data_IF_265511037058
#
_entry.id   IF_265511037058
#
_cell.length_a   1.000
_cell.length_b   1.000
_cell.length_c   1.000
_cell.angle_alpha   90.00
_cell.angle_beta   90.00
_cell.angle_gamma   90.00
#
_symmetry.space_group_name_H-M   'P 1'
#
loop_
_entity.id
_entity.type
_entity.pdbx_description
1 polymer ?
#
# COMPACT_ATOMS: atom_id res chain seq x y z
N UNK A 1 0.76 -9.01 2.41
CA UNK A 1 -0.93 -8.21 2.37
C UNK A 1 -1.61 -8.30 3.52
N UNK A 2 -2.27 -9.47 3.85
CA UNK A 2 -3.41 -9.50 4.59
C UNK A 2 -3.17 -9.02 6.11
N UNK A 3 -1.71 -8.87 6.74
CA UNK A 3 -1.29 -8.59 7.86
C UNK A 3 -1.64 -6.92 7.90
N UNK A 4 -1.15 -6.28 6.79
CA UNK A 4 -1.19 -4.67 6.53
C UNK A 4 -2.51 -4.36 6.70
N UNK A 5 -3.40 -5.46 6.27
CA UNK A 5 -5.00 -4.65 6.10
C UNK A 5 -5.23 -4.88 7.31
N UNK A 6 -4.95 -6.09 8.12
CA UNK A 6 -5.58 -6.39 9.17
C UNK A 6 -4.60 -5.34 10.34
N UNK A 7 -3.46 -4.26 10.45
CA UNK A 7 -3.21 -3.57 10.99
C UNK A 7 -4.15 -1.99 10.60
N UNK A 8 -4.16 -2.09 9.52
CA UNK A 8 -5.04 -0.77 8.80
C UNK A 8 -6.33 -0.41 9.87
N UNK A 9 -6.74 -1.87 9.81
CA UNK A 9 -8.39 -1.51 10.44
C UNK A 9 -8.41 -1.78 12.43
N UNK A 10 -7.08 -2.68 12.60
CA UNK A 10 -6.81 -2.45 13.71
C UNK A 10 -6.98 -0.69 14.52
N UNK A 11 -6.26 -0.20 13.50
CA UNK A 11 -5.69 1.14 13.83
C UNK A 11 -6.25 2.28 13.94
N UNK A 12 -7.71 1.87 13.03
CA UNK A 12 -8.99 2.84 12.32
C UNK A 12 -10.01 2.22 13.91
N UNK A 13 -10.27 0.77 14.01
CA UNK A 13 -10.80 0.61 15.11
C UNK A 13 -10.14 1.54 16.28
N UNK A 14 -9.20 1.66 16.47
CA UNK A 14 -8.67 2.18 17.82
C UNK A 14 -8.58 3.72 17.53
N UNK A 15 -8.64 4.43 16.60
CA UNK A 15 -8.86 5.75 16.09
C UNK A 15 -10.35 6.39 16.66
N UNK A 16 -11.27 5.22 16.37
CA UNK A 16 -12.82 5.66 16.64
C UNK A 16 -12.84 5.88 18.43
N UNK A 17 -11.85 4.80 19.19
CA UNK A 17 -12.18 4.56 20.60
C UNK A 17 -11.53 5.60 21.36
N UNK A 18 -10.16 5.90 20.68
CA UNK A 18 -9.47 6.87 21.50
C UNK A 18 -9.05 8.72 21.09
N UNK A 19 -9.94 8.69 19.77
CA UNK A 19 -10.33 9.95 19.34
C UNK A 19 -8.67 10.81 19.09
N UNK A 20 -8.94 12.03 19.62
CA UNK A 20 -7.91 12.60 19.38
C UNK A 20 -6.90 12.46 20.97
N UNK A 21 -7.23 11.70 21.99
CA UNK A 21 -6.52 11.28 23.36
C UNK A 21 -5.34 10.49 23.21
N UNK A 22 -5.16 10.11 21.76
CA UNK A 22 -4.27 9.27 21.55
C UNK A 22 -3.72 9.58 20.17
N UNK A 23 -1.98 10.14 20.40
CA UNK A 23 -1.60 10.57 19.01
C UNK A 23 -0.28 9.74 19.07
N UNK A 24 0.33 9.47 18.16
CA UNK A 24 2.03 8.70 17.99
C UNK A 24 2.64 9.11 16.77
N UNK A 25 4.01 9.47 17.11
CA UNK A 25 4.56 9.92 16.09
C UNK A 25 4.65 9.25 14.63
N UNK A 26 4.10 9.97 13.59
CA UNK A 26 4.08 9.22 12.11
C UNK A 26 4.90 10.18 11.27
N UNK A 27 5.58 9.96 10.23
CA UNK A 27 6.50 8.70 10.32
C UNK A 27 7.66 8.89 11.60
N UNK A 28 8.14 7.74 12.39
CA UNK A 28 8.86 7.82 13.45
C UNK A 28 10.47 8.87 13.16
N UNK A 29 10.35 9.83 14.21
CA UNK A 29 11.64 10.56 13.48
C UNK A 29 11.63 11.97 13.22
N UNK A 30 10.16 11.87 12.65
CA UNK A 30 9.70 13.24 12.46
C UNK A 30 9.25 14.58 13.18
N UNK A 31 9.27 14.40 14.03
CA UNK A 31 8.40 14.97 15.21
C UNK A 31 6.94 15.28 15.17
N UNK A 32 5.99 14.37 14.23
CA UNK A 32 4.57 14.79 13.61
C UNK A 32 4.06 13.94 14.30
N UNK A 33 3.27 14.87 15.38
CA UNK A 33 1.85 13.39 16.33
C UNK A 33 0.56 13.57 15.19
N UNK A 34 0.70 12.36 14.87
CA UNK A 34 -0.64 11.97 14.02
C UNK A 34 -1.69 10.81 14.86
N UNK A 35 -2.92 11.29 14.49
CA UNK A 35 -4.09 10.42 14.88
C UNK A 35 -4.07 8.87 14.50
N UNK A 36 -4.43 8.23 15.11
CA UNK A 36 -4.60 6.85 14.43
C UNK A 36 -5.16 6.82 13.02
N UNK A 37 -5.96 7.19 12.52
CA UNK A 37 -6.70 7.05 11.30
C UNK A 37 -5.78 7.66 10.36
N UNK A 38 -4.58 8.83 10.66
CA UNK A 38 -3.98 9.31 10.26
C UNK A 38 -3.27 8.49 9.59
N UNK A 39 -2.65 7.98 10.77
CA UNK A 39 -1.69 6.59 10.69
C UNK A 39 -2.01 5.27 9.46
N UNK A 40 -3.36 5.33 9.81
CA UNK A 40 -3.73 3.97 8.67
C UNK A 40 -3.91 4.53 7.45
N UNK A 41 -4.07 5.74 7.45
CA UNK A 41 -4.08 6.38 6.07
C UNK A 41 -3.02 6.31 5.29
N UNK A 42 -1.59 6.95 6.10
CA UNK A 42 -0.52 6.90 5.32
C UNK A 42 -0.11 5.54 5.60
N UNK A 43 -0.27 4.56 6.07
CA UNK A 43 -0.06 2.84 5.49
C UNK A 43 -0.51 2.68 4.65
N UNK A 44 -1.94 2.89 4.49
CA UNK A 44 -2.74 2.32 3.18
C UNK A 44 -2.23 3.16 1.89
N UNK A 45 -1.71 4.77 2.33
CA UNK A 45 -1.29 5.04 0.70
C UNK A 45 0.05 4.46 0.13
N UNK A 46 0.75 4.28 1.16
CA UNK A 46 2.50 3.63 1.04
C UNK A 46 1.81 2.09 -0.02
N UNK A 47 0.84 1.22 0.91
CA UNK A 47 0.82 -0.13 -0.11
C UNK A 47 -0.34 -0.12 -1.51
N UNK A 48 -0.87 1.32 -1.38
CA UNK A 48 -1.57 2.00 -2.86
C UNK A 48 -0.73 1.55 -3.80
N UNK A 49 0.50 2.65 -3.39
CA UNK A 49 1.98 2.82 -4.03
C UNK A 49 2.19 1.90 -4.78
N UNK A 50 2.75 1.03 -4.14
CA UNK A 50 3.06 -0.40 -4.55
C UNK A 50 2.65 -0.62 -6.54
N UNK A 51 1.73 -0.80 -6.14
CA UNK A 51 0.40 -1.03 -7.52
C UNK A 51 0.18 0.25 -8.58
N UNK A 52 0.72 1.11 -8.24
CA UNK A 52 0.72 2.43 -9.27
C UNK A 52 1.75 2.60 -9.85
N UNK A 53 1.40 3.64 -11.00
CA UNK A 53 2.43 4.26 -12.28
C UNK A 53 3.15 5.21 -11.28
N UNK A 54 4.91 5.24 -11.20
CA UNK A 54 5.32 6.73 -11.10
C UNK A 54 5.35 7.61 -12.67
N UNK A 55 5.69 8.60 -12.55
CA UNK A 55 6.02 9.31 -13.63
C UNK A 55 6.57 8.80 -15.10
N UNK A 56 7.37 8.09 -14.53
CA UNK A 56 8.29 7.27 -15.78
C UNK A 56 7.28 5.58 -16.09
N UNK A 57 6.34 5.48 -15.12
CA UNK A 57 5.08 4.52 -16.20
C UNK A 57 6.14 2.96 -15.51
N UNK A 58 6.72 2.95 -14.11
CA UNK A 58 6.84 1.47 -13.24
C UNK A 58 5.96 1.83 -12.67
N UNK A 59 6.15 0.18 -11.77
CA UNK A 59 5.31 -0.15 -10.66
C UNK A 59 6.40 -0.56 -9.80
N UNK A 60 6.50 -0.23 -8.46
CA UNK A 60 7.12 -0.72 -7.46
C UNK A 60 7.10 -2.44 -7.71
N UNK A 61 5.97 -2.84 -7.43
CA UNK A 61 5.43 -3.97 -7.66
C UNK A 61 6.16 -5.34 -8.65
N UNK A 62 6.62 -4.36 -9.86
CA UNK A 62 7.40 -5.03 -10.96
C UNK A 62 9.26 -5.56 -10.47
N UNK A 63 9.56 -4.41 -9.91
CA UNK A 63 10.94 -4.32 -9.05
C UNK A 63 11.72 -3.28 -10.85
N UNK A 64 12.72 -3.97 -11.24
CA UNK A 64 13.37 -3.95 -11.96
C UNK A 64 13.40 -4.27 -13.73
N UNK A 65 11.80 -5.29 -13.89
CA UNK A 65 11.40 -5.92 -15.24
C UNK A 65 11.03 -4.72 -16.09
N UNK A 66 11.50 -4.51 -17.23
CA UNK A 66 11.61 -3.26 -17.83
C UNK A 66 10.54 -3.25 -18.74
N UNK A 67 9.88 -5.00 -19.20
CA UNK A 67 8.94 -5.18 -19.97
C UNK A 67 8.15 -5.02 -19.64
N UNK A 68 7.75 -4.75 -18.11
CA UNK A 68 6.14 -3.97 -17.31
C UNK A 68 6.27 -2.46 -17.25
N UNK A 69 6.95 -2.07 -17.56
CA UNK A 69 7.19 -0.07 -18.12
C UNK A 69 6.93 0.21 -19.50
N UNK A 70 8.22 -0.56 -19.53
CA UNK A 70 7.76 -0.07 -21.88
C UNK A 70 7.37 -0.94 -22.41
N UNK A 71 6.98 -2.00 -22.70
CA UNK A 71 6.52 -3.04 -23.51
C UNK A 71 4.96 -2.99 -23.63
N UNK A 72 4.41 -2.26 -25.13
CA UNK A 72 2.69 -1.66 -25.38
C UNK A 72 2.36 -3.30 -24.31
N UNK A 73 2.93 -4.34 -24.57
CA UNK A 73 1.47 -5.38 -24.35
C UNK A 73 1.74 -5.74 -22.68
N UNK A 74 2.77 -5.40 -22.32
CA UNK A 74 2.78 -5.74 -20.72
C UNK A 74 2.67 -4.20 -19.76
N UNK A 75 2.64 -3.43 -20.53
CA UNK A 75 3.08 -1.96 -19.44
C UNK A 75 1.48 -1.94 -18.74
N UNK A 76 0.55 -2.20 -18.70
CA UNK A 76 -0.89 -2.74 -18.17
C UNK A 76 -1.50 -3.69 -16.88
N UNK A 77 -0.42 -4.67 -17.64
CA UNK A 77 -0.45 -6.14 -16.86
C UNK A 77 0.06 -5.96 -15.42
N UNK A 78 -0.77 -5.96 -14.11
CA UNK A 78 -0.23 -5.88 -12.84
C UNK A 78 -0.60 -6.93 -12.28
N UNK A 79 0.82 -7.63 -11.66
CA UNK A 79 0.99 -9.01 -11.07
C UNK A 79 0.54 -8.68 -9.74
N UNK A 80 0.21 -9.74 -8.81
CA UNK A 80 -0.34 -9.91 -7.68
C UNK A 80 0.61 -11.11 -6.91
N UNK A 81 1.53 -10.17 -6.06
CA UNK A 81 2.54 -11.11 -5.38
C UNK A 81 2.38 -11.58 -3.92
N UNK A 82 2.72 -13.08 -3.50
CA UNK A 82 2.12 -13.30 -2.41
C UNK A 82 3.30 -12.35 -1.10
N UNK A 83 4.11 -11.59 -1.34
CA UNK A 83 5.32 -10.80 -0.56
C UNK A 83 5.51 -9.57 -1.30
N UNK A 84 6.19 -8.80 -0.53
CA UNK A 84 6.44 -7.24 -1.43
C UNK A 84 8.28 -7.44 -0.43
N UNK A 85 8.89 -6.51 -1.21
CA UNK A 85 10.19 -6.39 -0.63
C UNK A 85 10.37 -5.21 0.97
N UNK A 86 10.72 -4.95 1.23
CA UNK A 86 10.23 -3.85 2.30
C UNK A 86 10.46 -2.27 2.08
N UNK A 87 11.94 -2.73 1.08
CA UNK A 87 12.81 -1.21 0.72
C UNK A 87 12.54 -0.81 -0.53
N UNK A 88 11.98 -1.93 -1.50
CA UNK A 88 11.63 -1.23 -2.59
C UNK A 88 10.83 -1.69 -3.24
N UNK A 89 10.19 -2.66 -2.45
CA UNK A 89 8.22 -3.01 -2.65
C UNK A 89 8.03 -3.74 -3.97
N UNK A 90 9.09 -4.27 -4.51
CA UNK A 90 8.82 -5.35 -5.35
C UNK A 90 8.36 -6.32 -4.74
N UNK A 91 7.46 -7.51 -6.34
CA UNK A 91 6.60 -8.49 -5.42
C UNK A 91 7.90 -9.42 -5.77
N UNK A 92 7.45 -10.75 -4.58
CA UNK A 92 8.19 -11.83 -4.49
C UNK A 92 7.19 -12.79 -4.17
N UNK A 93 7.66 -14.01 -4.23
CA UNK A 93 6.99 -15.21 -4.46
C UNK A 93 6.23 -15.78 -5.99
N UNK A 94 4.72 -16.32 -5.64
CA UNK A 94 3.81 -16.87 -6.54
C UNK A 94 3.32 -15.24 -7.06
N UNK A 95 3.52 -14.90 -8.51
CA UNK A 95 2.44 -13.65 -8.93
C UNK A 95 1.28 -13.57 -8.96
N UNK A 96 0.98 -15.02 -9.37
CA UNK A 96 -0.70 -15.01 -9.43
C UNK A 96 -1.60 -14.88 -8.32
N UNK A 97 -1.29 -14.55 -7.24
CA UNK A 97 -2.17 -14.44 -5.63
C UNK A 97 -2.80 -13.64 -5.54
N UNK A 98 -3.99 -13.37 -6.73
CA UNK A 98 -5.18 -13.11 -6.19
C UNK A 98 -6.24 -13.37 -5.21
N UNK A 99 -5.54 -13.60 -4.36
CA UNK A 99 -6.17 -14.35 -2.85
C UNK A 99 -5.65 -13.22 -2.36
N UNK A 100 -5.25 -12.76 -0.93
CA UNK A 100 -5.26 -12.25 -0.07
C UNK A 100 -4.45 -10.19 -0.53
N UNK A 101 -3.54 -10.69 -1.37
CA UNK A 101 -3.27 -9.24 -1.87
C UNK A 101 -4.26 -8.69 -3.17
N UNK A 102 -5.49 -9.11 -3.32
CA UNK A 102 -6.70 -8.56 -3.50
C UNK A 102 -7.18 -7.55 -2.92
N UNK A 103 -7.05 -8.03 -1.64
CA UNK A 103 -7.71 -6.98 -0.43
C UNK A 103 -6.99 -5.52 -1.03
N UNK A 104 -5.96 -5.30 -1.64
CA UNK A 104 -5.62 -3.86 -1.82
C UNK A 104 -6.33 -3.10 -2.79
N UNK A 105 -7.54 -3.35 -3.65
CA UNK A 105 -8.38 -3.12 -4.09
C UNK A 105 -9.20 -2.41 -3.18
N UNK A 106 -10.09 -2.42 -2.18
CA UNK A 106 -10.19 -2.23 -1.03
C UNK A 106 -9.94 -0.77 -0.78
N UNK A 107 -8.05 -0.74 -0.15
CA UNK A 107 -7.74 0.28 0.31
C UNK A 107 -7.36 1.46 -0.61
N UNK A 108 -7.50 0.92 -2.66
CA UNK A 108 -7.45 1.86 -3.37
C UNK A 108 -8.96 2.58 -3.48
N UNK A 109 -9.66 2.01 -3.48
CA UNK A 109 -11.26 2.73 -3.35
C UNK A 109 -11.66 3.74 -2.13
N UNK A 110 -11.13 3.28 -0.92
CA UNK A 110 -10.77 4.15 0.72
C UNK A 110 -9.83 5.13 0.28
N UNK A 111 -8.88 5.07 -0.38
CA UNK A 111 -7.94 5.81 -0.57
C UNK A 111 -7.56 7.01 -1.57
N UNK A 112 -8.60 6.46 -2.57
CA UNK A 112 -8.80 7.21 -3.91
C UNK A 112 -9.84 7.54 -4.08
N UNK A 113 -11.32 7.19 -3.41
CA UNK A 113 -12.16 7.58 -4.00
C UNK A 113 -12.51 8.85 -3.43
N UNK A 114 -11.70 9.69 -3.08
CA UNK A 114 -12.09 11.11 -2.70
C UNK A 114 -11.51 12.23 -3.64
N UNK A 115 -11.16 12.08 -5.25
CA UNK A 115 -10.70 12.88 -6.36
C UNK A 115 -12.12 13.15 -6.70
#
# INVERSE_FOLDING_TARGET
MPTNYLLIEALRSFSRYYQDALKVECPTGSGKAARLDEVARQVGLRLCSIFLKDKEGRRPVHGREKRYAADPHFKDLVLFNEYFHGDTCRGIGASHQTGWTALIANLIMETGGHR
#
